data_IF_628887528524
#
_entry.id   IF_628887528524
#
_cell.length_a   1.000
_cell.length_b   1.000
_cell.length_c   1.000
_cell.angle_alpha   90.00
_cell.angle_beta   90.00
_cell.angle_gamma   90.00
#
_symmetry.space_group_name_H-M   'P 1'
#
loop_
_entity.id
_entity.type
_entity.pdbx_description
1 polymer ?
#
# COMPACT_ATOMS: atom_id res chain seq x y z
N UNK A 1 -21.70 -14.58 32.60
CA UNK A 1 -21.07 -13.93 32.99
C UNK A 1 -20.00 -14.52 33.77
N UNK A 2 -18.39 -13.71 33.43
CA UNK A 2 -17.89 -12.63 33.00
C UNK A 2 -17.10 -12.44 32.43
N UNK A 3 -16.76 -12.47 30.85
CA UNK A 3 -16.11 -12.05 30.13
C UNK A 3 -15.14 -10.60 30.23
N UNK A 4 -14.54 -10.31 31.45
CA UNK A 4 -13.74 -8.80 31.75
C UNK A 4 -12.45 -9.13 31.72
N UNK A 5 -11.59 -9.71 30.12
CA UNK A 5 -10.06 -9.65 30.58
C UNK A 5 -9.43 -8.38 31.09
N UNK A 6 -8.88 -8.36 32.16
CA UNK A 6 -8.50 -7.43 32.92
C UNK A 6 -7.45 -6.16 31.96
N UNK A 7 -7.16 -5.13 32.12
CA UNK A 7 -7.14 -4.01 31.04
C UNK A 7 -5.24 -4.62 30.91
N UNK A 8 -4.71 -4.81 30.03
CA UNK A 8 -3.81 -4.70 29.43
C UNK A 8 -2.75 -3.50 29.38
N UNK A 9 -2.31 -3.28 31.01
CA UNK A 9 -1.50 -2.25 31.23
C UNK A 9 0.31 -2.10 30.54
N UNK A 10 0.48 -1.44 29.76
CA UNK A 10 1.68 -1.49 28.83
C UNK A 10 2.38 -0.77 29.46
N UNK A 11 2.32 0.07 30.47
CA UNK A 11 3.45 0.74 31.36
C UNK A 11 3.73 0.55 32.56
N UNK A 12 4.55 1.33 33.43
CA UNK A 12 4.85 0.76 34.74
C UNK A 12 4.11 1.19 35.91
N UNK A 13 3.61 0.40 37.01
CA UNK A 13 2.89 0.58 37.30
C UNK A 13 3.08 1.19 38.89
N UNK A 14 2.54 1.68 39.79
CA UNK A 14 2.49 2.33 41.33
C UNK A 14 1.69 1.11 42.77
N UNK A 15 2.41 0.97 42.93
CA UNK A 15 1.90 0.50 44.03
C UNK A 15 1.51 1.02 45.63
N UNK A 16 1.11 0.49 46.75
CA UNK A 16 0.88 0.78 48.11
C UNK A 16 1.78 0.10 48.71
N UNK A 17 2.97 0.21 49.41
CA UNK A 17 3.53 -0.55 51.06
C UNK A 17 2.24 -0.53 52.18
N UNK A 18 3.25 -1.31 52.93
CA UNK A 18 2.33 -1.47 54.00
C UNK A 18 2.83 -0.48 54.82
N UNK A 19 2.91 0.39 54.69
CA UNK A 19 3.01 2.04 55.91
C UNK A 19 2.33 3.11 54.73
N UNK A 20 1.78 3.05 53.67
CA UNK A 20 1.11 3.13 53.00
C UNK A 20 1.35 4.19 52.07
N UNK A 21 2.70 4.08 51.40
CA UNK A 21 3.24 5.17 50.65
C UNK A 21 3.26 4.78 49.37
N UNK A 22 3.12 5.61 48.42
CA UNK A 22 2.82 5.45 47.05
C UNK A 22 4.41 4.72 46.47
N UNK A 23 4.76 3.39 46.29
CA UNK A 23 5.86 3.12 45.54
C UNK A 23 5.96 1.79 44.39
N UNK A 24 6.92 1.91 43.43
CA UNK A 24 7.19 1.55 42.20
C UNK A 24 7.26 0.02 42.03
N UNK A 25 5.92 -0.37 41.73
CA UNK A 25 5.79 -2.21 41.20
C UNK A 25 6.59 -2.90 40.44
N UNK A 26 8.10 -3.13 40.80
CA UNK A 26 9.02 -3.74 40.74
C UNK A 26 8.74 -4.87 39.50
N UNK A 27 7.85 -5.64 39.70
CA UNK A 27 7.00 -6.60 38.47
C UNK A 27 6.75 -5.84 37.18
N UNK A 28 6.22 -4.89 37.29
CA UNK A 28 5.87 -3.96 35.92
C UNK A 28 6.80 -3.24 35.12
N UNK A 29 8.76 -3.78 35.91
CA UNK A 29 9.28 -2.63 35.26
C UNK A 29 10.18 -2.96 33.74
N UNK A 30 9.75 -4.26 33.63
CA UNK A 30 10.82 -5.32 32.58
C UNK A 30 9.12 -5.94 31.70
N UNK A 31 8.98 -5.86 30.46
CA UNK A 31 8.17 -6.68 29.31
C UNK A 31 9.02 -7.73 29.26
N UNK A 32 8.66 -8.96 29.18
CA UNK A 32 9.23 -10.08 28.51
C UNK A 32 8.79 -9.91 27.58
N UNK A 33 9.15 -9.29 26.18
CA UNK A 33 9.07 -9.45 24.46
C UNK A 33 8.69 -11.10 24.26
N UNK A 34 9.20 -11.77 24.86
CA UNK A 34 8.57 -13.08 24.28
C UNK A 34 6.99 -13.55 24.44
N UNK A 35 6.31 -13.17 25.08
CA UNK A 35 4.59 -13.14 25.77
C UNK A 35 3.89 -12.63 24.88
N UNK A 36 4.00 -11.31 24.40
CA UNK A 36 3.47 -10.64 23.50
C UNK A 36 3.53 -11.20 21.99
N UNK A 37 4.50 -11.74 21.65
CA UNK A 37 4.16 -12.72 20.46
C UNK A 37 3.54 -13.91 20.04
N UNK A 38 2.37 -14.04 21.18
CA UNK A 38 1.04 -15.01 20.63
C UNK A 38 1.10 -14.63 19.32
N UNK A 39 2.27 -14.71 18.07
CA UNK A 39 1.72 -15.21 16.80
C UNK A 39 1.22 -16.40 17.00
N UNK A 40 -0.07 -16.71 17.05
CA UNK A 40 -1.12 -17.82 16.56
C UNK A 40 -0.25 -18.66 15.49
N UNK A 41 -0.10 -20.39 16.21
CA UNK A 41 0.79 -21.13 15.86
C UNK A 41 0.44 -21.25 14.02
N UNK A 42 1.40 -20.18 13.09
CA UNK A 42 0.89 -20.62 11.62
C UNK A 42 2.28 -21.57 11.27
N UNK A 43 1.69 -22.68 11.60
CA UNK A 43 3.04 -24.15 11.41
C UNK A 43 4.37 -23.76 11.22
N UNK A 44 4.86 -24.55 10.72
CA UNK A 44 6.32 -24.75 10.62
C UNK A 44 6.59 -23.22 9.75
N UNK A 45 7.51 -22.94 10.32
CA UNK A 45 7.90 -21.52 9.19
C UNK A 45 9.02 -22.42 8.48
N UNK A 46 8.81 -22.87 7.16
CA UNK A 46 9.26 -23.65 5.99
C UNK A 46 9.98 -21.97 5.51
N UNK A 47 11.52 -21.70 5.91
CA UNK A 47 12.69 -20.98 5.19
C UNK A 47 12.72 -21.38 3.85
N UNK A 48 11.40 -21.56 3.62
CA UNK A 48 12.09 -21.46 1.61
C UNK A 48 12.02 -20.32 1.42
N UNK A 49 13.19 -19.72 1.04
CA UNK A 49 13.22 -18.40 -0.38
C UNK A 49 12.07 -18.92 -1.36
N UNK A 50 11.07 -18.00 -1.02
CA UNK A 50 9.96 -18.06 -1.99
C UNK A 50 10.63 -17.48 -3.33
N UNK A 51 11.39 -18.30 -3.98
CA UNK A 51 11.78 -17.76 -5.44
C UNK A 51 10.59 -16.58 -6.13
N UNK A 52 11.07 -15.71 -6.51
CA UNK A 52 9.98 -14.55 -6.60
C UNK A 52 9.88 -14.31 -8.09
N UNK A 53 9.37 -15.74 -8.37
CA UNK A 53 8.91 -16.19 -9.70
C UNK A 53 7.87 -15.06 -10.57
N UNK A 54 6.80 -14.27 -9.37
CA UNK A 54 5.76 -13.04 -9.90
C UNK A 54 6.64 -11.52 -9.68
N UNK A 55 7.69 -11.59 -8.80
CA UNK A 55 8.14 -10.22 -8.73
C UNK A 55 8.71 -9.17 -9.79
N UNK A 56 8.85 -10.06 -10.72
CA UNK A 56 9.46 -9.46 -12.36
C UNK A 56 8.19 -10.00 -13.69
N UNK A 57 7.21 -10.09 -12.96
CA UNK A 57 5.96 -10.12 -14.12
C UNK A 57 5.75 -8.91 -14.57
N UNK A 58 5.83 -8.63 -16.30
CA UNK A 58 5.52 -7.92 -16.94
C UNK A 58 4.17 -8.09 -17.22
N UNK A 59 3.67 -6.57 -17.12
CA UNK A 59 1.66 -6.19 -17.26
C UNK A 59 1.80 -6.50 -18.18
N UNK A 60 1.22 -7.49 -18.98
CA UNK A 60 0.59 -7.86 -20.47
C UNK A 60 0.51 -7.02 -21.31
N UNK A 61 0.34 -6.94 -22.37
CA UNK A 61 -0.14 -6.37 -23.65
C UNK A 61 -0.83 -5.74 -23.84
N UNK A 62 -1.60 -4.36 -23.87
CA UNK A 62 -2.86 -4.06 -23.49
C UNK A 62 -3.04 -3.97 -24.98
N UNK A 63 -4.66 -4.20 -25.79
CA UNK A 63 -4.58 -3.64 -26.80
C UNK A 63 -5.42 -2.22 -26.42
N UNK A 64 -5.19 -1.12 -27.69
CA UNK A 64 -5.65 -0.06 -27.52
C UNK A 64 -6.85 0.52 -28.60
N UNK A 65 -8.08 0.15 -28.63
CA UNK A 65 -9.08 0.61 -29.16
C UNK A 65 -9.14 2.19 -29.61
N UNK A 66 -9.89 2.63 -30.56
CA UNK A 66 -10.23 4.18 -31.00
C UNK A 66 -10.38 4.55 -29.83
N UNK A 67 -11.84 4.48 -29.42
CA UNK A 67 -12.52 4.96 -28.21
C UNK A 67 -11.91 5.12 -27.21
N UNK A 68 -11.24 4.12 -26.70
CA UNK A 68 -9.98 4.28 -25.43
C UNK A 68 -8.72 5.28 -26.29
N UNK A 69 -8.40 5.77 -27.20
CA UNK A 69 -7.40 6.71 -27.24
C UNK A 69 -7.90 7.99 -27.84
N UNK A 70 -9.50 8.31 -28.09
CA UNK A 70 -9.96 9.44 -27.90
C UNK A 70 -10.41 10.15 -26.56
N UNK A 71 -10.78 8.74 -25.35
CA UNK A 71 -10.39 9.02 -24.00
C UNK A 71 -9.20 9.25 -23.27
N UNK A 72 -8.16 8.79 -23.79
CA UNK A 72 -7.15 9.16 -23.60
C UNK A 72 -6.55 10.71 -24.02
N UNK A 73 -6.62 11.13 -25.12
CA UNK A 73 -6.31 12.74 -25.53
C UNK A 73 -7.43 13.43 -24.32
N UNK A 74 -8.52 13.19 -24.10
CA UNK A 74 -9.22 13.87 -23.25
C UNK A 74 -9.32 13.86 -22.01
N UNK A 75 -8.49 12.91 -21.29
CA UNK A 75 -7.60 12.80 -20.24
C UNK A 75 -6.76 13.54 -19.96
N UNK A 76 -5.69 13.67 -20.95
CA UNK A 76 -4.90 14.52 -21.31
C UNK A 76 -4.73 16.12 -21.52
N UNK A 77 -6.42 16.55 -21.68
CA UNK A 77 -6.46 17.64 -21.46
C UNK A 77 -7.41 17.71 -20.31
N UNK A 78 -7.68 16.87 -19.68
CA UNK A 78 -8.27 17.64 -17.82
C UNK A 78 -7.01 17.20 -17.18
N UNK A 79 -6.41 16.47 -16.87
CA UNK A 79 -5.17 16.72 -16.01
C UNK A 79 -4.04 16.77 -16.46
N UNK A 80 -4.01 17.04 -17.58
CA UNK A 80 -2.39 17.46 -18.40
C UNK A 80 -1.43 15.79 -18.34
N UNK A 81 0.01 16.61 -17.90
CA UNK A 81 0.82 15.16 -18.07
C UNK A 81 0.99 14.07 -16.44
N UNK A 82 0.26 14.28 -15.76
CA UNK A 82 -0.10 13.20 -14.65
C UNK A 82 -0.74 12.28 -15.03
N UNK A 83 -0.08 11.46 -15.19
CA UNK A 83 -0.27 9.98 -15.91
C UNK A 83 -0.88 9.20 -15.00
N UNK A 84 -0.83 9.30 -13.81
CA UNK A 84 -1.59 8.88 -12.56
C UNK A 84 -2.89 8.91 -12.46
N UNK A 85 -3.44 10.44 -12.46
CA UNK A 85 -4.15 10.93 -12.59
C UNK A 85 -5.43 10.93 -14.07
N UNK A 86 -4.51 10.50 -15.09
CA UNK A 86 -5.03 9.96 -16.54
C UNK A 86 -5.49 8.23 -16.38
N UNK A 87 -4.49 7.73 -15.26
CA UNK A 87 -5.08 6.16 -15.33
C UNK A 87 -6.36 5.96 -14.94
N UNK A 88 -6.72 7.54 -14.08
CA UNK A 88 -8.51 6.93 -13.03
C UNK A 88 -9.20 7.03 -14.28
N UNK A 89 -9.12 7.17 -15.76
CA UNK A 89 -10.23 6.93 -16.79
C UNK A 89 -10.25 5.48 -17.16
N UNK A 90 -9.63 4.86 -16.65
CA UNK A 90 -9.30 3.49 -17.73
C UNK A 90 -9.35 2.73 -16.39
N UNK A 91 -10.21 1.44 -16.37
CA UNK A 91 -10.72 0.47 -15.13
C UNK A 91 -9.32 -0.38 -15.24
N UNK A 92 -9.11 -1.18 -16.95
CA UNK A 92 -8.37 -1.64 -17.44
C UNK A 92 -7.22 -1.50 -17.58
N UNK A 93 -6.62 -0.30 -17.98
CA UNK A 93 -5.02 -0.33 -18.29
C UNK A 93 -4.03 0.28 -16.91
N UNK A 94 -3.07 -0.28 -16.53
CA UNK A 94 -2.16 -0.27 -15.44
C UNK A 94 -1.04 1.48 -16.33
N UNK A 95 -0.75 1.76 -14.87
CA UNK A 95 0.13 3.14 -14.81
C UNK A 95 1.13 2.82 -15.90
N UNK A 96 1.42 1.95 -15.95
CA UNK A 96 2.34 1.36 -16.98
C UNK A 96 1.90 1.48 -18.45
N UNK A 97 1.16 0.79 -18.74
CA UNK A 97 0.29 1.10 -20.20
C UNK A 97 0.68 2.19 -20.50
N UNK A 98 -0.48 3.17 -19.50
CA UNK A 98 -0.44 4.70 -19.82
C UNK A 98 0.46 5.41 -20.05
N UNK A 99 1.91 5.31 -19.22
CA UNK A 99 3.26 5.43 -19.78
C UNK A 99 3.21 5.03 -21.22
N UNK A 100 3.65 3.84 -21.38
CA UNK A 100 3.59 3.01 -22.82
C UNK A 100 3.07 3.61 -24.24
N UNK A 101 1.40 4.47 -23.82
CA UNK A 101 0.65 4.87 -24.47
C UNK A 101 1.10 6.73 -25.21
N UNK A 102 0.93 7.35 -23.64
CA UNK A 102 2.05 8.51 -23.94
C UNK A 102 2.96 8.24 -25.06
N UNK A 103 4.27 7.41 -24.22
CA UNK A 103 5.44 7.74 -24.74
C UNK A 103 5.10 7.46 -26.21
N UNK A 104 4.05 6.39 -26.68
CA UNK A 104 4.10 6.06 -27.90
C UNK A 104 3.27 7.41 -28.89
N UNK A 105 2.36 7.87 -28.49
CA UNK A 105 1.84 9.17 -29.27
C UNK A 105 2.85 10.36 -29.51
N UNK A 106 3.60 10.79 -28.09
CA UNK A 106 4.02 11.30 -28.36
C UNK A 106 5.48 11.18 -29.51
N UNK A 107 5.56 9.91 -29.96
CA UNK A 107 6.68 9.67 -31.16
C UNK A 107 5.87 9.83 -32.03
N UNK A 108 4.31 9.26 -32.35
CA UNK A 108 3.48 8.61 -33.72
C UNK A 108 2.94 10.33 -33.59
N UNK A 109 1.98 10.73 -32.94
CA UNK A 109 1.29 11.77 -33.01
C UNK A 109 1.12 12.78 -32.41
N UNK A 110 3.02 13.50 -32.33
CA UNK A 110 3.09 14.58 -31.82
C UNK A 110 2.00 15.52 -31.26
N UNK A 111 1.24 16.31 -32.07
CA UNK A 111 0.24 17.02 -32.87
C UNK A 111 -1.30 17.28 -31.70
N UNK A 112 -1.33 15.17 -31.41
CA UNK A 112 -2.93 15.33 -30.78
C UNK A 112 -2.06 15.24 -29.28
N UNK A 113 -1.29 15.46 -28.62
CA UNK A 113 -0.32 15.16 -27.53
C UNK A 113 -0.24 16.30 -27.35
N UNK A 114 0.13 17.60 -28.66
CA UNK A 114 0.57 19.00 -28.07
C UNK A 114 -0.83 19.60 -28.10
N UNK A 115 -1.59 19.35 -28.94
CA UNK A 115 -3.00 19.91 -28.82
C UNK A 115 -4.00 19.41 -27.78
N UNK A 116 -3.71 18.30 -27.05
CA UNK A 116 -4.68 18.14 -25.73
C UNK A 116 -3.82 18.73 -24.76
N UNK A 117 -2.63 19.22 -24.33
CA UNK A 117 -1.90 19.54 -23.18
C UNK A 117 -2.38 21.47 -23.59
N UNK A 118 -2.48 21.78 -24.56
CA UNK A 118 -2.55 23.07 -24.65
C UNK A 118 -4.31 23.55 -24.15
N UNK A 119 -4.78 22.76 -24.60
CA UNK A 119 -6.74 22.79 -24.07
C UNK A 119 -6.78 23.37 -22.80
#
# INVERSE_FOLDING_TARGET
PEAAGAPTVLGPQLCLDESGNIVLNQSSLSKSLEQDNLIQDTGPVQEAVSEYKSAYRQTPPSKWRDEETAMFYKALSLYGTDLFLVQTMFKDKSAAQIKSKFMKEQRRNPQYVDEALRA
#
